data_IF_945995567198
#
_entry.id   IF_945995567198
#
_cell.length_a   1.000
_cell.length_b   1.000
_cell.length_c   1.000
_cell.angle_alpha   90.00
_cell.angle_beta   90.00
_cell.angle_gamma   90.00
#
_symmetry.space_group_name_H-M   'P 1'
#
loop_
_entity.id
_entity.type
_entity.pdbx_description
1 polymer ?
#
# COMPACT_ATOMS: atom_id res chain seq x y z
N UNK A 1 0.32 18.98 20.46
CA UNK A 1 1.70 18.23 20.19
C UNK A 1 1.28 16.73 20.02
N UNK A 2 0.46 16.43 20.71
CA UNK A 2 -0.43 14.79 20.18
C UNK A 2 -0.42 14.68 18.91
N UNK A 3 -1.17 15.43 18.19
CA UNK A 3 -1.88 15.41 16.20
C UNK A 3 -0.51 15.41 15.56
N UNK A 4 0.33 15.89 16.00
CA UNK A 4 1.73 15.38 15.54
C UNK A 4 2.76 14.01 15.55
N UNK A 5 2.68 13.97 16.61
CA UNK A 5 3.30 12.11 16.68
C UNK A 5 1.93 11.18 16.33
N UNK A 6 0.88 11.17 16.00
CA UNK A 6 -0.09 10.77 15.79
C UNK A 6 -0.27 10.28 13.98
N UNK A 7 -0.08 12.14 13.49
CA UNK A 7 0.54 11.81 12.07
C UNK A 7 1.40 11.11 11.65
N UNK A 8 2.77 11.36 12.10
CA UNK A 8 4.18 10.76 11.91
C UNK A 8 4.12 9.01 12.21
N UNK A 9 3.31 8.25 13.19
CA UNK A 9 2.98 6.97 13.52
C UNK A 9 2.54 6.42 12.19
N UNK A 10 1.64 7.50 11.94
CA UNK A 10 0.53 6.49 10.66
C UNK A 10 1.28 6.29 9.11
N UNK A 11 1.81 7.45 8.90
CA UNK A 11 2.88 7.95 8.27
C UNK A 11 4.02 6.69 8.13
N UNK A 12 4.64 6.10 9.11
CA UNK A 12 5.08 5.25 9.31
C UNK A 12 4.79 3.89 9.10
N UNK A 13 3.70 3.29 9.55
CA UNK A 13 2.91 2.49 9.06
C UNK A 13 2.09 2.13 7.87
N UNK A 14 2.29 3.21 6.80
CA UNK A 14 2.07 3.18 5.60
C UNK A 14 3.15 2.69 4.73
N UNK A 15 3.80 4.14 5.28
CA UNK A 15 5.68 3.73 4.31
C UNK A 15 6.17 2.08 4.50
N UNK A 16 5.92 1.57 5.91
CA UNK A 16 6.15 0.11 6.07
C UNK A 16 5.59 -1.31 4.95
N UNK A 17 3.94 -0.56 5.22
CA UNK A 17 3.05 -1.26 4.79
C UNK A 17 3.65 -1.16 2.86
N UNK A 18 3.60 -0.01 1.92
CA UNK A 18 4.27 -0.08 1.04
C UNK A 18 5.57 -0.31 0.50
N UNK A 19 6.67 -0.59 1.74
CA UNK A 19 7.46 -1.29 1.20
C UNK A 19 7.53 -2.90 1.38
N UNK A 20 6.84 -3.62 2.42
CA UNK A 20 6.45 -4.24 2.49
C UNK A 20 5.67 -5.32 0.87
N UNK A 21 4.84 -4.52 0.24
CA UNK A 21 3.97 -5.12 -0.94
C UNK A 21 5.33 -4.48 -2.16
N UNK A 22 5.99 -4.03 -2.31
CA UNK A 22 6.92 -3.80 -3.24
C UNK A 22 8.11 -4.54 -3.15
N UNK A 23 8.61 -5.15 -1.80
CA UNK A 23 8.84 -6.29 -1.60
C UNK A 23 8.33 -7.68 -1.77
N UNK A 24 7.30 -7.93 -2.15
CA UNK A 24 7.01 -9.33 -2.18
C UNK A 24 6.38 -8.90 -3.57
N UNK A 25 6.33 -7.87 -4.43
CA UNK A 25 6.11 -7.63 -5.78
C UNK A 25 6.77 -8.38 -6.65
N UNK A 26 8.65 -8.47 -6.24
CA UNK A 26 9.63 -8.75 -6.59
C UNK A 26 9.90 -10.23 -6.64
N UNK A 27 8.81 -10.69 -5.31
CA UNK A 27 9.53 -12.06 -4.99
C UNK A 27 8.58 -12.89 -5.53
N UNK A 28 7.15 -12.40 -5.84
CA UNK A 28 5.43 -13.16 -6.22
C UNK A 28 5.10 -12.95 -7.52
N UNK A 29 5.71 -11.66 -7.85
CA UNK A 29 4.73 -10.79 -8.71
C UNK A 29 3.67 -10.40 -8.82
N UNK A 30 2.91 -9.40 -9.78
CA UNK A 30 1.96 -8.77 -10.06
C UNK A 30 0.41 -9.09 -9.48
N UNK A 31 0.72 -10.42 -10.34
CA UNK A 31 -0.79 -11.00 -10.34
C UNK A 31 -1.49 -11.25 -8.93
N UNK A 32 -0.22 -12.24 -7.93
CA UNK A 32 -0.47 -12.78 -6.86
C UNK A 32 -0.42 -11.78 -5.54
N UNK A 33 -0.22 -10.45 -5.72
CA UNK A 33 0.39 -9.48 -5.41
C UNK A 33 -1.30 -8.43 -5.00
N UNK A 34 -1.60 -8.26 -6.36
CA UNK A 34 -2.85 -7.34 -6.91
C UNK A 34 -4.08 -8.11 -5.89
N UNK A 35 -4.12 -9.76 -6.57
CA UNK A 35 -5.11 -10.26 -5.63
C UNK A 35 -5.32 -10.52 -4.42
N UNK A 36 -4.12 -10.59 -3.72
CA UNK A 36 -3.94 -10.37 -2.02
C UNK A 36 -4.69 -9.18 -1.38
N UNK A 37 -3.94 -8.15 -2.10
CA UNK A 37 -4.75 -6.21 -1.97
C UNK A 37 -6.47 -6.64 -1.93
N UNK A 38 -6.10 -6.98 -3.63
CA UNK A 38 -8.14 -6.99 -3.83
C UNK A 38 -8.95 -7.82 -2.82
N UNK A 39 -8.41 -9.15 -2.91
CA UNK A 39 -8.80 -9.70 -1.76
C UNK A 39 -9.79 -9.45 0.05
N UNK A 40 -8.48 -8.95 0.33
CA UNK A 40 -9.32 -8.35 1.64
C UNK A 40 -9.01 -7.09 1.57
N UNK A 41 -9.39 -6.28 0.55
CA UNK A 41 -10.39 -4.48 0.79
C UNK A 41 -11.63 -4.40 0.70
N UNK A 42 -11.94 -6.06 0.55
CA UNK A 42 -13.93 -5.50 0.60
C UNK A 42 -14.34 -4.77 0.15
N UNK A 43 -13.69 -4.48 -1.22
CA UNK A 43 -14.23 -3.48 -2.31
C UNK A 43 -13.65 -2.20 -2.23
N UNK A 44 -12.99 -1.76 -1.03
CA UNK A 44 -12.68 -0.33 -0.91
C UNK A 44 -11.39 -0.05 -1.70
N UNK A 45 -10.64 -0.73 -2.41
CA UNK A 45 -9.72 -0.99 -3.53
C UNK A 45 -9.63 -1.77 -4.54
N UNK A 46 -9.01 -1.75 -5.81
CA UNK A 46 -8.88 -2.21 -6.98
C UNK A 46 -7.77 -2.09 -7.37
N UNK A 47 -6.93 -2.98 -7.57
CA UNK A 47 -5.18 -2.97 -7.47
C UNK A 47 -5.40 -3.90 -9.17
N UNK A 48 -4.64 -3.03 -9.90
CA UNK A 48 -4.41 -3.28 -11.72
C UNK A 48 -3.42 -4.71 -11.32
N UNK A 49 -3.48 -6.34 -11.74
CA UNK A 49 -2.67 -7.23 -11.82
C UNK A 49 -1.81 -6.63 -12.40
N UNK A 50 -0.66 -5.44 -12.86
CA UNK A 50 0.43 -5.42 -13.37
C UNK A 50 1.38 -4.51 -12.48
N UNK A 51 2.89 -4.56 -12.85
CA UNK A 51 3.53 -4.24 -11.69
C UNK A 51 3.18 -2.49 -11.50
N UNK A 52 3.19 -1.79 -12.48
CA UNK A 52 2.65 -0.26 -12.79
C UNK A 52 1.45 -0.60 -11.53
N UNK A 53 0.21 -1.27 -11.94
CA UNK A 53 -0.69 -0.85 -11.01
C UNK A 53 -0.25 -1.07 -9.50
N UNK A 54 0.73 -2.12 -8.89
CA UNK A 54 0.92 -2.51 -7.63
C UNK A 54 1.75 -1.45 -7.11
N UNK A 55 2.91 -0.55 -7.89
CA UNK A 55 3.79 0.45 -7.32
C UNK A 55 2.95 1.40 -7.25
N UNK A 56 2.07 1.62 -8.69
CA UNK A 56 0.91 3.05 -8.18
C UNK A 56 0.41 3.02 -6.60
N UNK A 57 -0.21 1.66 -6.36
CA UNK A 57 -1.11 1.52 -5.09
C UNK A 57 -0.04 2.00 -3.88
N UNK A 58 1.30 1.38 -3.94
CA UNK A 58 2.34 1.30 -3.01
C UNK A 58 2.78 2.92 -3.11
N UNK A 59 3.00 3.55 -4.21
CA UNK A 59 3.05 4.67 -3.93
C UNK A 59 1.75 6.02 -3.33
N UNK A 60 0.96 5.37 -3.34
CA UNK A 60 -0.83 5.75 -2.60
C UNK A 60 -0.71 5.76 -1.30
N UNK A 61 -0.24 4.70 -0.73
CA UNK A 61 -0.01 4.69 0.58
C UNK A 61 0.60 5.59 1.33
N UNK A 62 1.83 5.75 0.79
CA UNK A 62 3.17 6.80 1.11
C UNK A 62 2.66 7.85 1.26
N UNK A 63 1.51 8.20 -0.22
CA UNK A 63 1.25 9.67 -0.12
C UNK A 63 0.21 9.99 0.41
N UNK A 64 -0.91 8.85 0.95
CA UNK A 64 -1.90 9.37 1.47
C UNK A 64 -1.56 10.66 3.07
N UNK A 65 -1.91 12.01 2.48
CA UNK A 65 -2.39 13.09 3.65
C UNK A 65 -3.56 12.44 4.35
N UNK A 66 -3.69 12.04 5.63
CA UNK A 66 -4.89 12.08 6.42
C UNK A 66 -5.83 13.00 5.84
N UNK A 67 -6.88 12.58 5.11
CA UNK A 67 -7.90 13.64 5.24
C UNK A 67 -8.42 13.41 6.51
#
# INVERSE_FOLDING_TARGET
MEDLNFEYEQYRVFRRLAETILSNLEKYGAEVIAKEINSKSRGEYYVTPTDRGVREFAKKLINKKFN
#
